data_IF_384426529761
#
_entry.id   IF_384426529761
#
_cell.length_a   1.000
_cell.length_b   1.000
_cell.length_c   1.000
_cell.angle_alpha   90.00
_cell.angle_beta   90.00
_cell.angle_gamma   90.00
#
_symmetry.space_group_name_H-M   'P 1'
#
loop_
_entity.id
_entity.type
_entity.pdbx_description
1 polymer ?
#
# COMPACT_ATOMS: atom_id res chain seq x y z
N UNK A 1 -22.45 -9.06 13.54
CA UNK A 1 -20.41 -9.20 13.06
C UNK A 1 -19.98 -7.71 13.49
N UNK A 2 -19.39 -7.36 15.00
CA UNK A 2 -19.23 -6.14 15.09
C UNK A 2 -17.87 -5.62 14.14
N UNK A 3 -18.27 -5.13 13.15
CA UNK A 3 -17.66 -4.15 12.68
C UNK A 3 -16.55 -3.06 13.32
N UNK A 4 -15.93 -3.22 13.83
CA UNK A 4 -15.19 -2.39 14.94
C UNK A 4 -13.89 -1.74 13.22
N UNK A 5 -14.59 -0.42 13.27
CA UNK A 5 -13.42 0.20 11.95
C UNK A 5 -12.33 0.07 12.45
N UNK A 6 -11.28 -0.51 12.41
CA UNK A 6 -10.08 -0.16 12.15
C UNK A 6 -9.25 0.58 11.44
N UNK A 7 -9.48 1.34 12.39
CA UNK A 7 -8.17 2.54 11.98
C UNK A 7 -6.91 2.03 11.71
N UNK A 8 -6.40 2.39 10.38
CA UNK A 8 -5.00 1.58 9.92
C UNK A 8 -4.35 2.50 10.88
N UNK A 9 -3.33 1.63 10.89
CA UNK A 9 -2.01 2.46 11.87
C UNK A 9 -1.30 2.91 10.73
N UNK A 10 -1.47 4.41 9.90
CA UNK A 10 -0.57 4.69 9.09
C UNK A 10 -0.84 6.01 9.22
N UNK A 11 -0.09 6.99 8.84
CA UNK A 11 -0.01 8.57 7.99
C UNK A 11 0.33 9.16 6.91
N UNK A 12 0.31 9.11 6.14
CA UNK A 12 0.84 10.53 5.24
C UNK A 12 1.94 11.97 5.21
N UNK A 13 3.18 11.87 5.27
CA UNK A 13 3.92 13.08 4.90
C UNK A 13 5.31 12.75 3.87
N UNK A 14 5.85 13.71 3.28
CA UNK A 14 6.63 13.71 2.28
C UNK A 14 7.77 12.60 2.67
N UNK A 15 8.14 11.76 1.29
CA UNK A 15 8.78 10.68 1.07
C UNK A 15 10.34 11.23 0.79
N UNK A 16 11.26 10.57 1.39
CA UNK A 16 12.78 10.62 0.74
C UNK A 16 13.13 9.71 -0.58
N UNK A 17 11.78 9.03 -0.88
CA UNK A 17 12.23 7.94 -2.12
C UNK A 17 11.47 9.41 -3.28
N UNK A 18 10.12 9.82 -3.13
CA UNK A 18 8.92 10.51 -3.85
C UNK A 18 8.06 10.89 -3.76
N UNK A 19 7.82 12.40 -3.72
CA UNK A 19 6.45 13.15 -3.10
C UNK A 19 5.95 12.30 -2.18
N UNK A 20 4.89 12.06 -1.79
CA UNK A 20 4.72 11.57 -0.48
C UNK A 20 4.40 10.12 -0.46
N UNK A 21 4.62 9.71 0.79
CA UNK A 21 4.70 8.23 1.67
C UNK A 21 3.59 7.36 2.17
N UNK A 22 3.59 6.65 2.57
CA UNK A 22 2.42 6.10 3.60
C UNK A 22 3.38 5.42 4.83
N UNK A 23 3.71 6.02 5.92
CA UNK A 23 4.05 5.70 7.01
C UNK A 23 3.71 5.28 7.87
N UNK A 24 4.04 4.25 8.33
CA UNK A 24 3.73 3.55 9.79
C UNK A 24 3.29 4.42 11.44
N UNK A 25 2.45 4.61 11.63
CA UNK A 25 1.96 5.11 13.05
C UNK A 25 2.32 4.90 14.56
N UNK A 26 2.49 3.06 14.13
CA UNK A 26 3.39 1.97 15.19
C UNK A 26 4.16 1.24 14.66
N UNK A 27 4.95 0.25 15.79
CA UNK A 27 5.69 -0.42 14.95
C UNK A 27 4.10 -1.97 14.71
N UNK A 28 4.76 -2.74 13.12
CA UNK A 28 3.59 -3.34 13.04
C UNK A 28 4.51 -4.78 12.47
N UNK A 29 3.62 -5.59 12.92
CA UNK A 29 4.40 -7.20 12.93
C UNK A 29 4.23 -7.46 11.61
N UNK A 30 5.41 -8.93 11.17
CA UNK A 30 5.30 -9.67 10.32
C UNK A 30 3.81 -10.40 10.06
N UNK A 31 3.21 -10.12 8.87
CA UNK A 31 1.79 -10.94 8.31
C UNK A 31 0.77 -10.12 9.63
N UNK A 32 1.07 -8.90 10.03
CA UNK A 32 -0.14 -7.95 10.56
C UNK A 32 -1.17 -6.95 8.83
N UNK A 33 -2.47 -7.87 9.37
CA UNK A 33 -2.81 -6.58 8.05
C UNK A 33 -3.18 -4.96 8.77
N UNK A 34 -2.34 -4.32 7.21
CA UNK A 34 -2.01 -3.08 7.75
C UNK A 34 -3.46 -2.24 7.50
N UNK A 35 -4.31 -2.14 6.66
CA UNK A 35 -5.35 -2.08 6.35
C UNK A 35 -6.43 -2.90 4.99
N UNK A 36 -7.01 -2.43 4.49
CA UNK A 36 -8.24 -2.40 3.69
C UNK A 36 -8.28 -0.87 2.67
N UNK A 37 -7.74 -1.11 1.47
CA UNK A 37 -8.07 0.34 1.16
C UNK A 37 -9.12 0.27 -0.28
N UNK A 38 -10.13 1.79 -0.21
CA UNK A 38 -10.53 2.49 -0.48
C UNK A 38 -10.03 1.78 -2.17
N UNK A 39 -11.23 1.56 -3.29
CA UNK A 39 -10.71 1.49 -5.09
C UNK A 39 -11.97 1.26 -5.71
N UNK A 40 -11.73 1.89 -6.77
CA UNK A 40 -12.52 2.07 -7.94
C UNK A 40 -12.35 1.19 -9.22
N UNK A 41 -12.67 0.18 -9.87
CA UNK A 41 -12.28 -0.45 -10.87
C UNK A 41 -12.09 0.63 -12.41
N UNK A 42 -11.33 0.30 -13.18
CA UNK A 42 -10.68 1.10 -14.34
C UNK A 42 -9.98 0.38 -15.39
N UNK A 43 -10.41 0.77 -16.84
CA UNK A 43 -9.52 0.14 -17.88
C UNK A 43 -8.12 1.18 -18.13
N UNK A 44 -8.05 2.73 -17.52
CA UNK A 44 -7.28 3.29 -17.68
C UNK A 44 -6.07 2.96 -16.83
N UNK A 45 -4.82 2.90 -17.37
CA UNK A 45 -3.48 3.26 -16.76
C UNK A 45 -3.50 4.73 -16.10
N UNK A 46 -2.87 5.03 -15.04
CA UNK A 46 -1.93 6.10 -14.38
C UNK A 46 -1.93 6.33 -13.12
N UNK A 47 -1.83 7.54 -12.50
CA UNK A 47 -0.97 7.94 -11.14
C UNK A 47 -2.35 6.75 -10.26
N UNK A 48 -1.60 5.74 -9.62
CA UNK A 48 -2.39 5.36 -8.31
C UNK A 48 -3.32 4.20 -9.14
N UNK A 49 -3.13 3.91 -9.98
CA UNK A 49 -4.00 2.09 -10.57
C UNK A 49 -2.52 1.19 -10.20
N UNK A 50 -3.46 0.08 -9.55
CA UNK A 50 -2.74 -1.28 -9.10
C UNK A 50 -3.70 -2.40 -10.29
N UNK A 51 -2.69 -3.00 -10.96
CA UNK A 51 -3.38 -4.02 -12.16
C UNK A 51 -2.87 -5.26 -11.51
N UNK A 52 -4.08 -5.52 -10.60
CA UNK A 52 -3.75 -6.94 -9.61
C UNK A 52 -4.18 -8.21 -10.29
N UNK A 53 -4.52 -8.22 -11.66
CA UNK A 53 -4.88 -9.01 -12.80
C UNK A 53 -4.56 -8.29 -13.87
N UNK A 54 -4.30 -9.01 -15.05
CA UNK A 54 -4.22 -8.56 -16.82
C UNK A 54 -4.82 -7.53 -17.35
N UNK A 55 -6.28 -8.09 -16.91
CA UNK A 55 -7.32 -6.58 -17.33
C UNK A 55 -7.72 -6.10 -16.19
N UNK A 56 -7.83 -6.03 -15.02
CA UNK A 56 -8.56 -5.64 -14.27
C UNK A 56 -7.27 -4.74 -13.25
N UNK A 57 -7.24 -3.42 -13.84
CA UNK A 57 -6.89 -2.05 -13.09
C UNK A 57 -7.94 -1.78 -12.22
N UNK A 58 -7.50 -0.98 -10.87
CA UNK A 58 -8.33 -0.71 -9.49
C UNK A 58 -6.98 0.63 -9.05
N UNK A 59 -8.00 2.16 -9.03
CA UNK A 59 -7.69 3.42 -8.56
C UNK A 59 -7.81 3.38 -7.19
N UNK A 60 -6.77 3.59 -6.84
CA UNK A 60 -6.96 3.61 -5.32
C UNK A 60 -7.38 5.37 -4.91
N UNK A 61 -8.03 5.49 -4.15
CA UNK A 61 -8.96 6.65 -3.55
C UNK A 61 -8.36 6.99 -2.42
N UNK A 62 -7.90 6.38 -1.53
CA UNK A 62 -7.87 6.62 0.28
C UNK A 62 -6.07 6.81 0.08
N UNK A 63 -5.37 6.84 1.33
CA UNK A 63 -3.84 7.58 1.65
C UNK A 63 -3.25 6.06 1.29
N UNK A 64 -3.69 4.95 1.29
CA UNK A 64 -2.55 3.93 0.75
C UNK A 64 -2.16 4.18 -0.96
N UNK A 65 -2.72 4.87 -1.63
CA UNK A 65 -1.92 5.37 -2.81
C UNK A 65 -0.96 6.13 -2.47
N UNK A 66 -0.41 6.10 -1.72
CA UNK A 66 0.80 6.64 -1.12
C UNK A 66 1.79 5.78 -1.12
N UNK A 67 0.97 4.64 -1.22
CA UNK A 67 2.55 3.53 -0.64
C UNK A 67 3.67 3.49 -2.27
N UNK A 68 5.04 3.93 -1.69
CA UNK A 68 5.90 4.09 -2.77
C UNK A 68 6.40 2.67 -2.86
N UNK A 69 7.50 2.75 -4.35
CA UNK A 69 8.03 1.53 -5.00
C UNK A 69 9.41 1.19 -4.19
N UNK A 70 9.52 0.31 -3.37
CA UNK A 70 11.10 -0.04 -3.19
C UNK A 70 11.30 -1.71 -3.70
N UNK A 71 12.59 -1.56 -4.16
CA UNK A 71 12.67 -3.43 -4.09
C UNK A 71 12.96 -3.96 -2.85
N UNK A 72 13.54 -3.47 -1.55
CA UNK A 72 13.13 -3.78 -0.53
C UNK A 72 12.05 -3.82 0.03
N UNK A 73 10.80 -3.73 -0.15
CA UNK A 73 9.87 -3.73 -0.10
C UNK A 73 9.11 -4.61 1.41
N UNK A 74 8.12 -3.64 1.97
CA UNK A 74 8.11 -4.39 3.86
C UNK A 74 6.32 -4.56 4.09
N UNK A 75 5.59 -4.37 2.73
CA UNK A 75 4.04 -4.44 2.02
C UNK A 75 3.62 -5.35 0.99
N UNK A 76 2.87 -5.41 0.76
CA UNK A 76 1.89 -6.36 0.00
C UNK A 76 0.48 -6.13 -0.38
N UNK A 77 -0.07 -5.81 -1.22
CA UNK A 77 -1.25 -5.71 -1.78
C UNK A 77 -1.66 -7.10 -2.19
N UNK A 78 -2.64 -7.47 -1.62
CA UNK A 78 -3.77 -8.51 -2.17
C UNK A 78 -4.99 -8.87 -3.00
N UNK A 79 -5.64 -9.76 -3.60
CA UNK A 79 -6.56 -9.38 -4.48
C UNK A 79 -7.91 -9.10 -3.41
N UNK A 80 -7.71 -9.53 -2.54
CA UNK A 80 -9.01 -9.07 -1.47
C UNK A 80 -8.88 -7.22 -1.13
N UNK A 81 -8.35 -6.40 -1.39
CA UNK A 81 -8.11 -5.36 -1.27
C UNK A 81 -7.52 -5.02 -0.43
N UNK A 82 -6.92 -5.83 0.61
CA UNK A 82 -5.76 -6.00 1.49
C UNK A 82 -4.45 -5.32 1.54
N UNK A 83 -3.75 -4.66 2.28
CA UNK A 83 -2.54 -4.61 2.44
C UNK A 83 -2.04 -5.19 3.93
N UNK A 84 -0.73 -5.67 3.57
CA UNK A 84 -0.41 -6.84 4.67
C UNK A 84 0.95 -6.12 4.77
N UNK A 85 1.92 -6.42 6.11
CA UNK A 85 3.25 -6.26 6.21
C UNK A 85 4.04 -7.86 5.96
N UNK A 86 5.18 -7.61 4.90
CA UNK A 86 5.49 -8.70 4.87
C UNK A 86 6.77 -9.11 5.75
N UNK A 87 7.03 -7.65 6.33
CA UNK A 87 8.29 -8.17 7.67
C UNK A 87 7.59 -7.00 8.72
N UNK A 88 8.48 -7.00 10.19
CA UNK A 88 8.26 -6.32 10.91
C UNK A 88 8.44 -4.34 10.13
N UNK A 89 7.57 -3.64 10.58
CA UNK A 89 7.71 -2.36 10.50
C UNK A 89 8.05 -1.43 11.41
N UNK A 90 8.90 -0.85 11.76
CA UNK A 90 9.23 0.11 12.92
C UNK A 90 8.14 1.65 12.45
N UNK A 91 7.75 1.55 13.50
CA UNK A 91 7.11 3.55 14.22
C UNK A 91 7.85 4.19 13.05
N UNK A 92 6.83 4.84 12.08
CA UNK A 92 7.92 6.02 11.31
C UNK A 92 8.82 5.75 10.42
N UNK A 93 8.84 3.75 9.98
CA UNK A 93 8.94 3.29 8.62
C UNK A 93 8.25 3.66 7.04
N UNK A 94 8.78 4.05 6.51
CA UNK A 94 8.16 4.14 4.94
C UNK A 94 7.41 2.56 4.76
N UNK A 95 5.87 2.59 4.54
CA UNK A 95 5.77 1.19 3.83
C UNK A 95 5.70 1.49 2.40
N UNK A 96 6.42 0.57 1.77
CA UNK A 96 6.11 0.60 0.48
C UNK A 96 6.12 -1.29 -0.15
N UNK A 97 5.87 -1.15 -1.12
CA UNK A 97 5.73 -2.67 -2.05
C UNK A 97 6.56 -2.42 -3.01
N UNK A 98 6.57 -4.18 -3.66
CA UNK A 98 7.26 -4.13 -4.67
C UNK A 98 6.35 -4.35 -5.60
N UNK A 99 6.54 -3.96 -7.11
CA UNK A 99 5.60 -3.59 -8.39
C UNK A 99 6.37 -5.34 -8.94
N UNK A 100 7.62 -5.89 -8.85
CA UNK A 100 7.90 -6.70 -9.71
C UNK A 100 9.07 -5.67 -10.42
N UNK A 101 10.25 -6.67 -11.23
CA UNK A 101 11.07 -6.41 -11.91
C UNK A 101 10.59 -5.30 -13.13
N UNK A 102 9.75 -5.15 -13.40
CA UNK A 102 9.29 -4.28 -14.98
C UNK A 102 9.43 -2.87 -14.52
N UNK A 103 9.38 -2.59 -13.60
CA UNK A 103 9.03 -1.05 -13.16
C UNK A 103 10.15 0.27 -12.80
N UNK A 104 11.09 0.51 -13.49
CA UNK A 104 12.16 1.13 -13.72
C UNK A 104 13.58 1.41 -14.10
N UNK A 105 13.77 1.45 -15.36
CA UNK A 105 14.45 2.36 -15.95
C UNK A 105 14.06 3.76 -16.27
#
# INVERSE_FOLDING_TARGET
>A
MNNKIHTPPIYVKESDIHGKGLFASRNIAKAELIGEFQSKQTKNDGPHVLWMEEDKGYLVLDDFRYINHNNKANAAYYDDFTVMAIRNIKKDEEITHFYGENWGE
#
